data_IF_929820894148
#
_entry.id   IF_929820894148
#
_cell.length_a   1.000
_cell.length_b   1.000
_cell.length_c   1.000
_cell.angle_alpha   90.00
_cell.angle_beta   90.00
_cell.angle_gamma   90.00
#
_symmetry.space_group_name_H-M   'P 1'
#
loop_
_entity.id
_entity.type
_entity.pdbx_description
1 polymer ?
#
# COMPACT_ATOMS: atom_id res chain seq x y z
N UNK A 1 -15.23 4.70 -7.16
CA UNK A 1 -14.99 4.28 -5.78
C UNK A 1 -14.04 3.27 -5.51
N UNK A 2 -12.52 3.21 -4.95
CA UNK A 2 -11.64 2.05 -4.63
C UNK A 2 -12.44 1.42 -3.69
N UNK A 3 -13.63 0.14 -3.56
CA UNK A 3 -13.60 -0.29 -2.32
C UNK A 3 -11.88 -0.78 -1.30
N UNK A 4 -11.97 -0.31 -0.26
CA UNK A 4 -10.93 -0.34 0.49
C UNK A 4 -10.65 -2.15 1.19
N UNK A 5 -11.07 -2.92 0.22
CA UNK A 5 -10.23 -4.63 0.96
C UNK A 5 -9.83 -5.23 1.07
N UNK A 6 -8.43 -4.29 0.49
CA UNK A 6 -7.06 -4.56 0.39
C UNK A 6 -5.91 -3.89 1.73
N UNK A 7 -6.68 -3.49 2.65
CA UNK A 7 -5.69 -2.04 3.09
C UNK A 7 -4.63 -3.08 4.16
N UNK A 8 -4.98 -4.56 4.51
CA UNK A 8 -4.26 -5.30 5.43
C UNK A 8 -2.52 -5.61 4.01
N UNK A 9 -3.07 -6.21 2.97
CA UNK A 9 -1.98 -5.95 2.20
C UNK A 9 -1.28 -4.99 1.70
N UNK A 10 -1.75 -3.62 2.14
CA UNK A 10 -1.29 -2.54 1.90
C UNK A 10 -0.26 -1.68 3.25
N UNK A 11 -1.14 -2.24 4.19
CA UNK A 11 -0.10 -1.43 5.45
C UNK A 11 -0.67 -2.36 6.81
N UNK A 12 0.28 -2.86 7.48
CA UNK A 12 0.70 -3.66 8.32
C UNK A 12 -0.29 -3.44 9.64
N UNK A 13 -1.09 -2.20 9.37
CA UNK A 13 -1.63 -1.87 10.95
C UNK A 13 -2.64 -2.04 11.23
N UNK A 14 -3.58 -3.18 10.72
CA UNK A 14 -4.74 -4.25 10.72
C UNK A 14 -4.10 -5.55 10.74
N UNK A 15 -2.74 -6.20 10.83
CA UNK A 15 -2.38 -7.40 10.63
C UNK A 15 -2.87 -7.96 11.37
N UNK A 16 -3.23 -7.36 12.82
CA UNK A 16 -3.75 -8.54 14.27
C UNK A 16 -5.00 -8.66 14.28
N UNK A 17 -5.54 -8.85 13.43
CA UNK A 17 -6.40 -9.12 13.03
C UNK A 17 -7.30 -10.15 12.22
N UNK A 18 -6.37 -10.52 11.43
CA UNK A 18 -6.05 -11.64 10.77
C UNK A 18 -5.10 -12.68 11.14
N UNK A 19 -5.65 -13.85 11.39
CA UNK A 19 -4.52 -15.35 11.62
C UNK A 19 -3.85 -15.12 10.45
N UNK A 20 -2.45 -15.83 11.00
CA UNK A 20 -1.25 -15.42 10.45
C UNK A 20 -1.85 -16.85 8.91
N UNK A 21 -1.91 -18.08 9.63
CA UNK A 21 -2.11 -19.14 8.69
C UNK A 21 -3.29 -18.60 7.51
N UNK A 22 -4.04 -17.45 7.51
CA UNK A 22 -4.71 -16.80 6.68
C UNK A 22 -4.16 -16.30 5.68
N UNK A 23 -3.08 -15.36 6.10
CA UNK A 23 -2.39 -14.77 4.94
C UNK A 23 -0.95 -15.80 3.75
N UNK A 24 -0.92 -16.95 4.58
CA UNK A 24 -0.11 -17.87 4.13
C UNK A 24 -0.84 -18.95 2.94
N UNK A 25 -1.86 -18.85 3.47
CA UNK A 25 -2.45 -19.49 2.67
C UNK A 25 -3.58 -19.08 1.14
N UNK A 26 -3.39 -17.63 1.79
CA UNK A 26 -3.64 -16.57 0.55
C UNK A 26 -2.52 -16.06 -0.09
N UNK A 27 -1.37 -15.66 0.34
CA UNK A 27 -0.10 -15.95 -0.73
C UNK A 27 0.49 -16.67 -1.12
N UNK A 28 0.15 -18.23 -0.46
CA UNK A 28 0.77 -19.01 -1.16
C UNK A 28 -0.38 -19.62 -2.72
N UNK A 29 -1.35 -19.28 -2.54
CA UNK A 29 -2.30 -19.15 -3.98
C UNK A 29 -2.36 -18.13 -4.80
N UNK A 30 -2.06 -16.93 -4.08
CA UNK A 30 -2.13 -15.57 -5.28
C UNK A 30 -0.66 -15.09 -4.78
N UNK A 31 0.17 -15.09 -5.73
CA UNK A 31 1.81 -14.63 -5.40
C UNK A 31 1.64 -13.14 -5.45
N UNK A 32 2.38 -12.20 -4.67
CA UNK A 32 2.22 -11.06 -4.99
C UNK A 32 3.33 -10.75 -5.75
N UNK A 33 4.31 -11.38 -6.01
CA UNK A 33 5.59 -10.51 -7.03
C UNK A 33 5.59 -9.44 -6.64
N UNK A 34 6.05 -8.47 -5.41
CA UNK A 34 6.71 -7.39 -5.68
C UNK A 34 5.58 -6.92 -5.41
N UNK A 35 4.41 -6.54 -5.02
CA UNK A 35 2.81 -6.13 -4.97
C UNK A 35 3.25 -4.63 -3.91
N UNK A 36 4.21 -4.62 -2.96
CA UNK A 36 4.44 -3.53 -2.23
C UNK A 36 5.08 -2.78 -3.11
N UNK A 37 6.17 -3.45 -4.06
CA UNK A 37 6.86 -2.01 -4.86
C UNK A 37 5.88 -1.87 -5.81
N UNK A 38 5.21 -2.70 -6.69
CA UNK A 38 4.29 -2.04 -7.84
C UNK A 38 3.40 -1.16 -7.50
N UNK A 39 2.72 -1.18 -6.02
CA UNK A 39 1.45 -0.39 -5.54
C UNK A 39 2.01 0.72 -5.36
N UNK A 40 3.22 0.92 -4.62
CA UNK A 40 4.47 2.15 -4.33
C UNK A 40 4.22 3.16 -5.67
N UNK A 41 4.70 2.24 -6.70
CA UNK A 41 4.48 2.90 -8.16
C UNK A 41 3.77 3.54 -8.35
N UNK A 42 2.55 3.00 -8.50
CA UNK A 42 1.38 3.54 -9.05
C UNK A 42 0.85 4.57 -8.15
N UNK A 43 1.27 4.70 -6.34
CA UNK A 43 1.17 5.72 -5.49
C UNK A 43 1.66 6.93 -6.21
N UNK A 44 2.57 7.26 -6.56
CA UNK A 44 3.72 7.99 -6.86
C UNK A 44 3.11 8.58 -8.39
N UNK A 45 2.81 7.70 -9.45
CA UNK A 45 2.67 7.50 -10.47
C UNK A 45 1.21 8.47 -10.71
N UNK A 46 0.21 8.00 -10.03
CA UNK A 46 -0.99 8.77 -9.85
C UNK A 46 -0.82 10.42 -9.21
N UNK A 47 0.05 10.74 -8.25
CA UNK A 47 0.38 11.56 -7.79
C UNK A 47 0.71 12.73 -8.26
N UNK A 48 1.34 12.17 -9.35
CA UNK A 48 2.32 12.87 -10.66
C UNK A 48 1.23 13.30 -11.28
N UNK A 49 0.23 12.26 -12.31
CA UNK A 49 -0.70 12.54 -13.07
C UNK A 49 -1.85 13.36 -12.33
N UNK A 50 -2.02 13.39 -11.45
CA UNK A 50 -3.26 13.67 -10.71
C UNK A 50 -3.18 14.43 -9.26
N UNK A 51 -2.78 15.81 -9.26
CA UNK A 51 -2.23 16.24 -8.00
C UNK A 51 -3.49 16.59 -7.12
N UNK A 52 -4.69 16.48 -7.98
CA UNK A 52 -5.95 16.99 -7.71
C UNK A 52 -7.00 15.46 -6.66
N UNK A 53 -5.92 14.31 -6.75
CA UNK A 53 -6.73 13.46 -6.71
C UNK A 53 -7.03 13.05 -5.26
N UNK A 54 -8.06 12.14 -4.57
CA UNK A 54 -8.04 11.69 -3.13
C UNK A 54 -6.73 11.06 -2.64
N UNK A 55 -6.12 10.30 -3.35
CA UNK A 55 -5.00 9.92 -3.08
C UNK A 55 -3.54 10.81 -2.23
N UNK A 56 -3.65 12.38 -2.59
CA UNK A 56 -3.25 13.52 -2.02
C UNK A 56 -3.63 13.22 -0.24
N UNK A 57 -4.79 12.74 0.27
CA UNK A 57 -5.43 13.29 1.44
C UNK A 57 -4.50 11.98 2.55
N UNK A 58 -3.72 10.96 1.96
CA UNK A 58 -3.27 10.17 2.59
C UNK A 58 -2.32 10.17 3.00
N UNK A 59 -1.40 11.87 2.48
CA UNK A 59 -0.03 12.20 2.31
C UNK A 59 -0.21 13.58 3.54
N UNK A 60 0.94 14.04 3.61
CA UNK A 60 1.02 15.59 4.62
C UNK A 60 -0.17 16.70 4.51
N UNK A 61 -0.45 16.99 5.48
CA UNK A 61 -1.35 18.42 5.13
C UNK A 61 -0.67 19.22 3.87
N UNK A 62 -1.70 20.36 3.21
CA UNK A 62 -0.70 20.55 1.78
C UNK A 62 0.19 20.11 1.07
N UNK A 63 0.24 18.86 0.78
CA UNK A 63 0.90 18.16 0.21
C UNK A 63 1.04 18.56 -1.28
N UNK A 64 2.14 18.69 -2.31
CA UNK A 64 2.76 19.37 -3.21
C UNK A 64 3.20 18.17 -4.25
N UNK A 65 3.40 18.31 -5.18
CA UNK A 65 3.54 17.77 -6.16
C UNK A 65 4.92 17.82 -6.29
N UNK A 66 5.86 16.91 -6.25
CA UNK A 66 7.40 16.57 -5.87
C UNK A 66 7.88 16.40 -4.85
N UNK A 67 6.63 16.68 -3.72
CA UNK A 67 7.17 15.59 -2.41
C UNK A 67 7.21 14.39 -2.18
N UNK A 68 8.33 13.64 -1.65
CA UNK A 68 7.82 12.20 -1.63
C UNK A 68 6.84 12.11 -0.59
N UNK A 69 6.16 11.13 -1.52
CA UNK A 69 5.10 10.01 -0.62
C UNK A 69 5.27 9.83 0.19
N UNK A 70 4.73 9.81 1.76
CA UNK A 70 4.27 9.25 3.13
C UNK A 70 3.43 7.91 2.61
N UNK A 71 2.46 8.06 2.27
CA UNK A 71 1.62 6.82 1.48
C UNK A 71 2.63 5.53 1.28
N UNK A 72 3.16 6.12 0.10
CA UNK A 72 4.21 5.01 -0.33
C UNK A 72 5.23 4.45 0.07
N UNK A 73 5.87 5.24 0.83
CA UNK A 73 6.61 4.92 1.68
C UNK A 73 6.11 3.81 2.75
N UNK A 74 4.75 4.42 3.20
CA UNK A 74 4.22 3.04 4.34
C UNK A 74 3.97 2.26 3.70
N UNK A 75 3.53 1.55 2.24
CA UNK A 75 3.22 0.60 1.49
C UNK A 75 4.76 0.36 1.31
N UNK A 76 5.83 0.56 1.26
CA UNK A 76 7.49 -0.18 1.09
C UNK A 76 7.76 -0.70 2.51
N UNK A 77 6.99 0.36 3.71
CA UNK A 77 7.76 -0.20 4.48
C UNK A 77 6.90 -1.08 5.04
N UNK A 78 6.32 -1.80 4.41
CA UNK A 78 5.15 -3.22 5.38
C UNK A 78 6.25 -4.35 5.90
N UNK A 79 6.83 -4.18 6.47
CA UNK A 79 7.04 -5.28 7.47
C UNK A 79 6.78 -6.88 7.92
N UNK A 80 5.39 -6.87 7.77
CA UNK A 80 4.43 -7.99 7.69
C UNK A 80 4.40 -8.58 6.44
N UNK A 81 4.32 -7.89 5.67
CA UNK A 81 3.81 -8.58 4.45
C UNK A 81 5.68 -9.01 3.50
N UNK A 82 6.47 -8.57 4.17
CA UNK A 82 7.64 -8.48 3.22
C UNK A 82 8.53 -9.95 3.22
N UNK A 83 7.70 -10.97 3.77
CA UNK A 83 8.25 -12.73 3.51
C UNK A 83 7.65 -12.89 2.19
N UNK A 84 6.69 -12.25 2.24
CA UNK A 84 5.28 -13.33 1.15
C UNK A 84 5.21 -11.88 -0.09
N UNK A 85 6.10 -11.03 -0.20
CA UNK A 85 6.38 -10.21 -1.62
C UNK A 85 6.83 -11.10 -2.51
#
# INVERSE_FOLDING_TARGET
>A
MFRCEWLIGLSSRRANLIHPKLVETTTGKFPRKGWSQHFARVIEKELTLKPWCHTTTFEIPNWKAGVQSNFATGVRGNEFMRPFD
#
